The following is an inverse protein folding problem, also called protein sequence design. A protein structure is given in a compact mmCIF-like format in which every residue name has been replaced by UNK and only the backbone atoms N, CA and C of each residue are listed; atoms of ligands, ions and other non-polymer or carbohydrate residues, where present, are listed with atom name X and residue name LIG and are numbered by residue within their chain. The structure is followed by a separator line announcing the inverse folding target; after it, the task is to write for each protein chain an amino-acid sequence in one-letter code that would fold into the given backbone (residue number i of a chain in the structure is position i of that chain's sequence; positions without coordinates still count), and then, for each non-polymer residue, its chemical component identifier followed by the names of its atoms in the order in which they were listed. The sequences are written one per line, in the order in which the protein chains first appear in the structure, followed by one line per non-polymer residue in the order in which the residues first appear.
data_IF_561210022716
#
_entry.id   IF_561210022716
#
_cell.length_a   1.000
_cell.length_b   1.000
_cell.length_c   1.000
_cell.angle_alpha   90.00
_cell.angle_beta   90.00
_cell.angle_gamma   90.00
#
_symmetry.space_group_name_H-M   'P 1'
#
loop_
_entity.id
_entity.type
_entity.pdbx_description
1 polymer ?
#
# COMPACT_ATOMS: atom_id res chain seq x y z
N UNK A 1 -10.72 6.26 17.14
CA UNK A 1 -9.76 7.35 18.08
C UNK A 1 -8.20 6.75 17.60
N UNK A 2 -7.21 7.17 17.33
CA UNK A 2 -5.94 6.86 16.50
C UNK A 2 -4.98 7.57 17.26
N UNK A 3 -3.66 7.43 17.64
CA UNK A 3 -3.01 8.11 17.62
C UNK A 3 -1.52 8.04 16.35
N UNK A 4 -1.11 9.06 16.21
CA UNK A 4 0.17 9.06 15.61
C UNK A 4 1.67 8.28 16.11
N UNK A 5 1.88 6.89 15.57
CA UNK A 5 2.70 6.76 16.28
C UNK A 5 4.27 7.22 14.79
N UNK A 6 4.17 6.90 14.09
CA UNK A 6 5.10 7.53 12.83
C UNK A 6 4.55 8.11 12.17
N UNK A 7 5.41 9.45 11.11
CA UNK A 7 4.87 9.91 9.97
C UNK A 7 6.10 9.67 9.26
N UNK A 8 5.67 10.29 7.95
CA UNK A 8 6.46 10.29 6.76
C UNK A 8 7.43 9.06 6.58
N UNK A 9 6.10 8.12 6.72
CA UNK A 9 6.78 6.43 6.42
C UNK A 9 6.99 6.10 4.96
N UNK A 10 7.92 6.52 3.98
CA UNK A 10 8.01 6.24 2.12
C UNK A 10 7.23 4.57 2.11
N UNK A 11 6.80 4.65 1.04
CA UNK A 11 6.26 3.88 0.25
C UNK A 11 6.10 3.67 -1.22
N UNK A 12 7.12 2.52 -1.96
CA UNK A 12 6.54 2.91 -3.62
C UNK A 12 5.64 1.30 -3.75
N UNK A 13 4.74 1.82 -4.32
CA UNK A 13 3.95 0.96 -5.11
C UNK A 13 4.11 0.68 -6.88
N UNK A 14 4.60 -0.49 -7.28
CA UNK A 14 4.40 -0.69 -8.91
C UNK A 14 3.08 -0.37 -9.42
N UNK A 15 2.75 0.40 -10.54
CA UNK A 15 1.57 0.22 -11.23
C UNK A 15 1.78 0.16 -12.36
N UNK A 16 0.60 0.42 -13.35
CA UNK A 16 0.58 0.07 -15.03
C UNK A 16 0.99 1.24 -15.18
N UNK A 17 0.93 2.61 -14.35
CA UNK A 17 2.01 3.75 -14.89
C UNK A 17 3.06 4.19 -14.86
N UNK A 18 4.31 3.32 -13.82
CA UNK A 18 5.28 3.01 -13.45
C UNK A 18 4.97 3.37 -11.90
N UNK A 19 5.86 3.62 -11.40
CA UNK A 19 6.26 4.30 -9.76
C UNK A 19 5.67 5.11 -9.54
N UNK A 20 4.47 4.48 -8.07
CA UNK A 20 4.18 5.62 -7.41
C UNK A 20 4.63 5.89 -5.92
N UNK A 21 5.53 6.94 -5.70
CA UNK A 21 6.25 7.56 -4.61
C UNK A 21 5.22 8.09 -3.38
N UNK A 22 4.86 7.77 -2.58
CA UNK A 22 4.59 8.51 -1.47
C UNK A 22 4.92 7.70 -0.46
N UNK A 23 4.59 9.14 0.52
CA UNK A 23 4.75 9.55 1.92
C UNK A 23 2.74 8.89 2.74
N UNK A 24 3.60 7.90 3.86
CA UNK A 24 2.14 7.49 4.77
C UNK A 24 2.54 7.71 6.48
N UNK A 25 1.22 7.41 7.07
CA UNK A 25 1.37 7.80 8.33
C UNK A 25 0.76 6.37 9.51
N UNK A 26 1.88 6.20 10.22
CA UNK A 26 1.61 5.10 10.90
C UNK A 26 0.82 4.81 12.30
N UNK A 27 -0.56 4.55 12.36
CA UNK A 27 -0.99 4.96 13.48
C UNK A 27 -1.66 3.67 14.18
N UNK A 28 -1.44 3.74 15.49
CA UNK A 28 -2.34 2.62 16.27
C UNK A 28 -3.36 3.41 17.30
N UNK A 29 -4.23 2.53 16.74
CA UNK A 29 -5.86 2.41 17.10
C UNK A 29 -5.13 2.40 18.53
N UNK A 30 -6.20 3.49 19.19
CA UNK A 30 -6.49 3.26 21.06
C UNK A 30 -7.70 2.30 21.31
N UNK A 31 -8.23 1.72 20.56
CA UNK A 31 -9.50 0.84 21.12
C UNK A 31 -8.71 -0.76 21.23
N UNK A 32 -8.11 -1.22 20.21
CA UNK A 32 -8.03 -2.02 20.31
C UNK A 32 -5.97 -2.28 20.50
N UNK A 33 -5.32 -1.45 20.50
CA UNK A 33 -3.74 -1.44 20.25
C UNK A 33 -3.28 -1.44 18.84
N UNK A 34 -4.03 -2.14 17.66
CA UNK A 34 -3.78 -2.40 16.50
C UNK A 34 -3.13 -0.85 15.65
N UNK A 35 -2.02 -1.60 15.05
CA UNK A 35 -1.15 -0.91 14.36
C UNK A 35 -1.88 -0.81 12.29
N UNK A 36 -1.75 0.49 12.06
CA UNK A 36 -2.66 0.27 10.96
C UNK A 36 -2.00 1.48 9.78
N UNK A 37 -1.89 1.36 8.45
CA UNK A 37 -1.94 2.62 7.51
C UNK A 37 -3.05 3.15 6.63
N UNK A 38 -3.70 4.20 7.26
CA UNK A 38 -4.82 4.34 6.98
C UNK A 38 -4.98 4.98 5.74
N UNK A 39 -4.16 5.76 5.30
CA UNK A 39 -4.15 5.72 3.93
C UNK A 39 -3.56 4.29 2.91
N UNK A 40 -3.07 3.51 3.31
CA UNK A 40 -3.27 1.84 2.63
C UNK A 40 -4.76 1.66 2.29
N UNK A 41 -5.33 1.55 3.79
CA UNK A 41 -6.40 0.64 3.77
C UNK A 41 -7.50 1.94 2.92
N UNK A 42 -7.27 3.06 2.58
CA UNK A 42 -8.39 3.76 1.79
C UNK A 42 -8.35 3.14 0.46
N UNK A 43 -7.11 2.83 -0.14
CA UNK A 43 -6.75 2.50 -1.19
C UNK A 43 -6.85 0.84 -1.42
N UNK A 44 -6.88 0.03 -0.46
CA UNK A 44 -7.15 -1.25 -0.39
C UNK A 44 -5.95 -1.24 -0.96
N UNK A 45 -4.44 -0.98 0.04
CA UNK A 45 -3.38 -1.85 -0.06
C UNK A 45 -3.37 -2.58 1.29
N UNK A 46 -2.95 -3.75 1.16
CA UNK A 46 -2.97 -4.56 2.37
C UNK A 46 -0.97 -4.42 2.33
N UNK A 47 -0.67 -4.81 3.70
CA UNK A 47 0.54 -5.36 4.09
C UNK A 47 1.32 -6.25 3.28
N UNK A 48 2.59 -5.32 2.72
CA UNK A 48 3.69 -5.81 2.09
C UNK A 48 3.19 -6.26 0.66
N UNK A 49 2.52 -5.47 -0.08
CA UNK A 49 2.08 -5.22 -1.15
C UNK A 49 3.17 -4.29 -1.97
N UNK A 50 3.79 -4.79 -3.08
CA UNK A 50 4.92 -3.87 -4.07
C UNK A 50 4.24 -3.46 -5.06
N UNK A 51 2.96 -3.88 -5.51
CA UNK A 51 2.23 -4.06 -6.88
C UNK A 51 1.08 -3.68 -6.62
N UNK A 52 0.38 -3.02 -7.24
CA UNK A 52 -1.06 -2.74 -7.75
C UNK A 52 -1.24 -4.33 -8.58
N UNK A 53 -2.95 -4.52 -8.19
CA UNK A 53 -3.39 -5.64 -8.52
C UNK A 53 -3.66 -5.47 -10.30
N UNK A 54 -3.82 -4.18 -10.95
CA UNK A 54 -3.48 -3.99 -12.49
C UNK A 54 -2.29 -4.51 -12.82
N UNK A 55 -1.44 -3.61 -12.19
CA UNK A 55 -0.18 -4.18 -12.47
C UNK A 55 0.41 -6.02 -12.71
N UNK A 56 -0.18 -6.79 -11.86
CA UNK A 56 0.13 -8.21 -11.44
C UNK A 56 -0.74 -8.94 -12.61
N UNK A 57 -1.95 -8.48 -12.85
CA UNK A 57 -2.82 -8.85 -13.99
C UNK A 57 -2.10 -8.68 -15.45
N UNK A 58 -1.84 -7.57 -15.65
CA UNK A 58 -0.94 -7.59 -17.20
C UNK A 58 0.19 -8.69 -16.89
N UNK A 59 0.99 -8.21 -15.99
CA UNK A 59 2.20 -9.75 -15.60
C UNK A 59 1.82 -10.95 -15.98
N UNK A 60 0.50 -11.12 -15.56
CA UNK A 60 0.47 -12.64 -15.72
C UNK A 60 -0.52 -12.38 -17.64
N UNK A 61 -0.87 -12.03 -17.85
CA UNK A 61 -1.49 -11.48 -19.47
C UNK A 61 -0.45 -11.70 -20.66
N UNK A 62 0.69 -11.15 -19.94
CA UNK A 62 2.00 -11.12 -20.83
C UNK A 62 3.13 -12.52 -20.37
N UNK A 63 2.88 -13.23 -19.68
CA UNK A 63 3.44 -13.99 -19.37
C UNK A 63 2.54 -15.42 -20.17
N UNK A 64 1.62 -15.19 -20.58
CA UNK A 64 0.66 -16.32 -21.22
C UNK A 64 0.84 -16.17 -22.68
N UNK A 65 1.04 -14.83 -22.94
CA UNK A 65 1.41 -14.62 -24.64
C UNK A 65 2.76 -15.17 -24.67
N UNK A 66 3.79 -15.28 -24.25
CA UNK A 66 4.78 -15.78 -24.36
C UNK A 66 5.41 -17.17 -24.71
#
# INVERSE_FOLDING_TARGET
EYYIQRRNDEKTLITIFGEVNYLRTYYKSKKDGSYRYLSDELVGIYPYERMDLSYESELIEEAILI
#
